data_IF_062006189506
#
_entry.id   IF_062006189506
#
_cell.length_a   1.000
_cell.length_b   1.000
_cell.length_c   1.000
_cell.angle_alpha   90.00
_cell.angle_beta   90.00
_cell.angle_gamma   90.00
#
_symmetry.space_group_name_H-M   'P 1'
#
loop_
_entity.id
_entity.type
_entity.pdbx_description
1 polymer ?
#
# COMPACT_ATOMS: atom_id res chain seq x y z
N UNK A 1 -2.47 -17.39 -6.13
CA UNK A 1 -0.70 -17.42 -7.12
C UNK A 1 0.33 -17.15 -5.95
N UNK A 2 1.39 -17.79 -6.58
CA UNK A 2 2.21 -17.69 -4.92
C UNK A 2 3.29 -16.58 -5.73
N UNK A 3 3.87 -15.63 -4.78
CA UNK A 3 4.79 -14.46 -6.06
C UNK A 3 6.45 -15.21 -6.36
N UNK A 4 6.72 -14.67 -7.38
CA UNK A 4 7.67 -15.27 -7.75
C UNK A 4 8.84 -14.29 -7.22
N UNK A 5 10.16 -14.83 -6.81
CA UNK A 5 11.13 -13.84 -6.51
C UNK A 5 12.26 -13.98 -7.20
N UNK A 6 12.78 -12.65 -7.32
CA UNK A 6 13.88 -12.40 -8.19
C UNK A 6 14.81 -11.38 -7.41
N UNK A 7 15.90 -11.90 -7.29
CA UNK A 7 17.39 -11.11 -6.61
C UNK A 7 17.87 -10.44 -7.67
N UNK A 8 17.97 -8.77 -7.01
CA UNK A 8 18.84 -8.12 -7.93
C UNK A 8 20.27 -7.48 -7.42
N UNK A 9 21.31 -7.10 -7.73
CA UNK A 9 22.64 -6.42 -7.49
C UNK A 9 21.97 -5.46 -6.47
N UNK A 10 22.61 -5.45 -5.02
CA UNK A 10 22.11 -4.70 -4.35
C UNK A 10 22.44 -3.37 -4.21
N UNK A 11 21.69 -2.26 -4.36
CA UNK A 11 21.57 -1.18 -4.03
C UNK A 11 21.74 -0.48 -2.52
N UNK A 12 22.77 0.47 -2.29
CA UNK A 12 22.50 0.86 -0.78
C UNK A 12 21.68 2.03 -0.75
N UNK A 13 21.69 2.53 -1.67
CA UNK A 13 20.75 3.99 -1.70
C UNK A 13 19.04 3.69 -2.59
N UNK A 14 18.60 3.34 -1.77
CA UNK A 14 17.23 2.60 -2.38
C UNK A 14 16.51 4.24 -3.17
N UNK A 15 16.93 5.15 -2.73
CA UNK A 15 15.95 6.69 -3.48
C UNK A 15 16.48 6.69 -4.88
N UNK A 16 17.61 6.40 -5.65
CA UNK A 16 17.76 5.90 -6.69
C UNK A 16 16.94 4.72 -7.57
N UNK A 17 16.67 3.71 -6.93
CA UNK A 17 15.38 2.47 -7.59
C UNK A 17 14.29 2.95 -7.45
N UNK A 18 13.97 4.55 -6.17
CA UNK A 18 12.26 4.79 -6.20
C UNK A 18 12.19 5.68 -7.64
N UNK A 19 13.36 6.62 -7.75
CA UNK A 19 13.27 7.55 -8.89
C UNK A 19 12.98 6.67 -10.01
N UNK A 20 13.16 5.70 -10.24
CA UNK A 20 12.57 4.77 -11.11
C UNK A 20 10.97 4.88 -11.72
N UNK A 21 10.33 4.70 -10.35
CA UNK A 21 8.96 4.36 -10.07
C UNK A 21 8.08 5.89 -9.84
N UNK A 22 8.99 7.06 -9.79
CA UNK A 22 8.22 7.96 -8.81
C UNK A 22 7.37 8.76 -9.87
N UNK A 23 7.19 8.63 -11.51
CA UNK A 23 6.52 9.35 -11.98
C UNK A 23 4.95 8.18 -12.49
N UNK A 24 5.15 6.93 -11.87
CA UNK A 24 3.75 6.17 -11.96
C UNK A 24 3.07 6.42 -10.80
N UNK A 25 1.39 6.64 -11.36
CA UNK A 25 0.40 6.18 -10.97
C UNK A 25 0.39 5.57 -9.36
N UNK A 26 0.15 6.08 -8.29
CA UNK A 26 0.19 5.44 -7.18
C UNK A 26 1.68 5.14 -6.54
N UNK A 27 2.70 5.10 -6.97
CA UNK A 27 4.48 5.02 -6.65
C UNK A 27 4.10 5.46 -4.92
N UNK A 28 4.51 4.33 -4.18
CA UNK A 28 4.40 4.10 -2.85
C UNK A 28 6.05 3.76 -2.32
N UNK A 29 6.46 4.63 -1.47
CA UNK A 29 8.13 4.49 -0.73
C UNK A 29 8.03 4.72 0.55
N UNK A 30 7.50 3.47 1.33
CA UNK A 30 8.73 3.79 2.75
C UNK A 30 9.99 3.11 2.99
N UNK A 31 10.42 4.48 3.26
CA UNK A 31 11.82 4.62 3.72
C UNK A 31 11.71 4.17 5.09
N UNK A 32 13.09 3.20 5.82
CA UNK A 32 13.48 2.99 6.93
C UNK A 32 14.28 4.16 7.45
N UNK A 33 14.70 4.93 6.45
CA UNK A 33 15.50 6.33 6.64
C UNK A 33 17.19 5.85 7.35
N UNK A 34 17.47 4.56 6.96
CA UNK A 34 18.76 4.62 7.13
C UNK A 34 19.51 5.53 6.66
N UNK A 35 21.09 5.81 6.53
CA UNK A 35 22.14 5.34 7.62
C UNK A 35 21.37 6.16 9.31
N UNK A 36 20.35 6.98 8.75
CA UNK A 36 20.06 7.61 10.54
C UNK A 36 19.25 6.77 11.22
N UNK A 37 18.26 6.62 10.42
CA UNK A 37 17.49 5.21 11.45
C UNK A 37 17.96 3.91 11.90
N UNK A 38 17.32 4.39 13.58
CA UNK A 38 17.92 2.99 14.26
C UNK A 38 17.10 1.40 13.82
N UNK A 39 16.15 1.63 13.47
CA UNK A 39 14.39 0.46 14.20
C UNK A 39 14.55 0.30 12.35
N UNK A 40 14.79 0.38 11.29
CA UNK A 40 14.03 -0.07 10.23
C UNK A 40 15.40 -0.59 9.19
N UNK A 41 14.60 -1.79 9.17
CA UNK A 41 15.52 -2.95 8.21
C UNK A 41 15.04 -3.14 7.35
N UNK A 42 14.02 -2.45 6.75
CA UNK A 42 13.71 -2.91 5.23
C UNK A 42 13.07 -1.41 4.55
N UNK A 43 13.32 -1.42 3.11
CA UNK A 43 13.02 0.07 2.41
C UNK A 43 11.55 -0.93 1.43
N UNK A 44 10.54 -0.39 0.99
CA UNK A 44 9.57 -0.90 0.45
C UNK A 44 8.94 -0.23 -0.60
N UNK A 45 9.05 -0.67 -1.61
CA UNK A 45 8.75 0.09 -3.43
C UNK A 45 8.17 -0.50 -3.63
N UNK A 46 6.89 0.58 -4.39
CA UNK A 46 5.57 0.02 -5.04
C UNK A 46 5.17 0.36 -6.07
N UNK A 47 4.72 0.41 -7.14
CA UNK A 47 3.47 1.24 -8.13
C UNK A 47 2.56 0.40 -8.73
N UNK A 48 1.56 1.05 -9.62
CA UNK A 48 0.81 0.68 -10.42
C UNK A 48 0.44 -0.22 -9.59
N UNK A 49 -0.82 -0.34 -8.54
CA UNK A 49 -1.39 -1.26 -7.61
C UNK A 49 -2.98 -1.48 -8.61
N UNK A 50 -3.16 -2.92 -8.38
CA UNK A 50 -4.50 -3.41 -9.19
C UNK A 50 -5.51 -2.86 -9.07
N UNK A 51 -5.75 -2.90 -8.01
CA UNK A 51 -7.13 -2.01 -7.29
C UNK A 51 -6.68 -0.75 -6.28
N UNK A 52 -7.38 0.48 -6.51
CA UNK A 52 -7.07 1.49 -5.36
C UNK A 52 -8.77 1.62 -4.68
N UNK A 53 -8.72 2.10 -3.35
CA UNK A 53 -9.32 2.45 -2.44
C UNK A 53 -9.48 3.79 -2.00
N UNK A 54 -10.41 4.70 -2.42
CA UNK A 54 -10.15 6.54 -2.08
C UNK A 54 -11.32 6.93 -1.11
N UNK A 55 -11.23 6.78 -0.02
CA UNK A 55 -12.36 7.40 1.04
C UNK A 55 -12.12 8.80 1.11
N UNK A 56 -13.52 9.14 0.83
CA UNK A 56 -13.60 10.86 0.33
C UNK A 56 -15.25 10.88 1.86
N UNK A 57 -15.10 11.29 2.53
CA UNK A 57 -16.32 11.79 3.40
C UNK A 57 -16.80 10.06 3.56
N UNK A 58 -18.23 10.05 3.25
CA UNK A 58 -18.57 8.81 3.39
C UNK A 58 -18.66 8.05 2.57
N UNK A 59 -18.00 8.09 1.24
CA UNK A 59 -18.00 7.60 0.16
C UNK A 59 -16.53 6.79 -0.31
N UNK A 60 -16.38 5.76 -0.43
CA UNK A 60 -15.29 5.02 -0.63
C UNK A 60 -15.07 4.68 -1.84
N UNK A 61 -14.18 4.96 -2.90
CA UNK A 61 -14.42 4.90 -4.34
C UNK A 61 -13.33 3.93 -4.33
N UNK A 62 -13.72 2.48 -5.37
CA UNK A 62 -13.04 1.28 -5.48
C UNK A 62 -12.58 0.66 -7.22
N UNK A 63 -11.34 1.13 -7.59
CA UNK A 63 -10.90 0.93 -8.68
C UNK A 63 -10.57 0.13 -9.06
N UNK A 64 -11.04 -1.26 -9.95
CA UNK A 64 -10.02 -2.24 -10.62
C UNK A 64 -10.00 -2.19 -12.11
N UNK A 65 -8.85 -1.98 -12.43
CA UNK A 65 -8.65 -1.55 -14.04
C UNK A 65 -9.78 -0.49 -14.94
N UNK A 66 -10.23 -0.57 -15.32
CA UNK A 66 -11.53 0.76 -15.72
C UNK A 66 -12.54 0.70 -14.78
N UNK A 67 -13.03 -0.23 -14.24
CA UNK A 67 -14.01 -0.29 -13.10
C UNK A 67 -14.57 0.83 -12.30
N UNK A 68 -15.36 0.94 -12.27
CA UNK A 68 -15.31 2.26 -10.37
C UNK A 68 -16.13 1.44 -9.67
N UNK A 69 -16.46 1.10 -8.37
CA UNK A 69 -18.01 0.68 -7.61
C UNK A 69 -17.29 2.11 -6.47
N UNK A 70 -18.70 2.36 -6.25
CA UNK A 70 -19.00 3.20 -4.81
C UNK A 70 -19.30 2.92 -4.11
N UNK A 71 -18.75 2.96 -2.98
CA UNK A 71 -19.98 1.76 -1.37
C UNK A 71 -19.67 2.88 -0.13
N UNK A 72 -20.97 2.88 0.60
CA UNK A 72 -20.86 3.96 1.67
C UNK A 72 -20.70 2.76 2.84
N UNK A 73 -20.17 1.63 2.59
CA UNK A 73 -19.70 0.69 3.89
C UNK A 73 -18.13 1.03 4.49
N UNK A 74 -17.97 0.31 5.86
CA UNK A 74 -17.05 1.01 6.09
C UNK A 74 -15.84 0.64 5.96
N UNK A 75 -14.44 1.18 5.46
CA UNK A 75 -13.75 1.88 4.39
C UNK A 75 -12.44 0.31 5.11
N UNK A 76 -12.28 -0.17 6.56
CA UNK A 76 -11.85 -0.84 6.62
C UNK A 76 -12.48 -2.28 6.20
N UNK A 77 -13.73 -2.74 6.02
CA UNK A 77 -14.70 -3.56 5.53
C UNK A 77 -14.39 -4.10 3.92
N UNK A 78 -14.27 -2.95 3.36
CA UNK A 78 -14.14 -2.67 2.24
C UNK A 78 -12.57 -3.45 1.66
N UNK A 79 -11.75 -2.79 2.69
CA UNK A 79 -10.24 -3.15 2.35
C UNK A 79 -9.69 -4.25 2.42
N UNK A 80 -10.56 -4.68 3.58
CA UNK A 80 -10.49 -6.75 4.11
C UNK A 80 -11.15 -7.78 2.68
N UNK A 81 -12.29 -7.20 2.21
CA UNK A 81 -12.91 -7.56 0.81
C UNK A 81 -11.92 -7.07 -0.11
N UNK A 82 -11.23 -6.41 -0.33
CA UNK A 82 -10.41 -6.15 -1.64
C UNK A 82 -9.13 -6.71 -1.48
N UNK A 83 -8.65 -6.60 -0.12
CA UNK A 83 -7.43 -8.06 0.28
C UNK A 83 -7.79 -9.35 -0.63
N UNK A 84 -8.60 -9.90 0.36
CA UNK A 84 -9.17 -11.36 -0.02
C UNK A 84 -8.87 -12.29 1.34
N UNK A 85 -8.59 -13.31 0.53
CA UNK A 85 -8.23 -14.87 1.58
C UNK A 85 -6.65 -14.32 1.97
N UNK A 86 -6.30 -14.41 3.44
CA UNK A 86 -5.00 -14.19 4.08
C UNK A 86 -4.11 -15.51 3.42
N UNK A 87 -2.99 -14.94 3.00
CA UNK A 87 -1.66 -16.05 2.23
C UNK A 87 -0.57 -16.32 2.80
N UNK A 88 0.25 -17.28 2.71
CA UNK A 88 1.53 -17.32 3.60
C UNK A 88 2.24 -16.49 3.07
N UNK A 89 3.26 -15.57 3.71
CA UNK A 89 3.89 -14.55 3.94
C UNK A 89 5.15 -15.26 2.90
N UNK A 90 6.47 -15.09 3.08
CA UNK A 90 7.46 -15.38 2.42
C UNK A 90 8.60 -14.81 3.59
N UNK A 91 9.18 -16.10 3.98
CA UNK A 91 10.37 -15.85 4.75
C UNK A 91 11.48 -14.85 4.43
N UNK A 92 11.63 -13.99 5.80
CA UNK A 92 12.79 -12.61 5.40
C UNK A 92 11.69 -11.50 4.77
N UNK A 93 10.59 -11.74 4.28
CA UNK A 93 10.38 -10.51 3.40
C UNK A 93 9.23 -9.95 3.68
N UNK A 94 8.98 -9.17 4.18
CA UNK A 94 8.13 -8.33 5.37
C UNK A 94 6.81 -8.03 4.77
N UNK A 95 6.51 -7.83 3.28
CA UNK A 95 5.84 -7.56 2.70
C UNK A 95 5.51 -8.00 0.98
N UNK A 96 4.89 -9.04 0.69
CA UNK A 96 4.86 -9.93 -0.30
C UNK A 96 3.81 -9.93 -1.24
N UNK A 97 3.35 -8.30 -1.06
CA UNK A 97 2.00 -8.04 -1.70
C UNK A 97 0.57 -7.56 -0.53
N UNK A 98 -0.21 -6.85 -0.95
CA UNK A 98 -1.29 -6.39 0.29
C UNK A 98 -1.36 -5.23 -0.33
N UNK A 99 -1.88 -4.11 0.87
CA UNK A 99 -2.40 -3.11 0.36
C UNK A 99 -1.44 -1.96 1.02
N UNK A 100 -0.94 -0.82 0.11
CA UNK A 100 -0.45 0.13 0.76
C UNK A 100 -0.86 2.00 0.43
N UNK A 101 -0.04 2.52 1.64
CA UNK A 101 -0.95 3.86 1.42
C UNK A 101 -0.96 4.45 2.58
N UNK A 102 -2.10 5.41 2.61
CA UNK A 102 -2.14 6.23 3.99
C UNK A 102 -4.05 5.71 4.40
N UNK A 103 -3.65 6.25 5.53
CA UNK A 103 -4.82 6.19 6.45
C UNK A 103 -5.11 8.06 6.85
N UNK A 104 -5.45 8.84 6.20
CA UNK A 104 -5.76 10.30 6.65
C UNK A 104 -6.25 10.32 7.96
N UNK A 105 -6.23 11.90 8.66
CA UNK A 105 -6.81 11.57 9.74
C UNK A 105 -8.04 12.00 9.43
N UNK A 106 -8.44 12.52 9.22
CA UNK A 106 -10.45 12.76 8.64
C UNK A 106 -10.77 11.20 8.70
N UNK A 107 -10.28 10.09 8.31
CA UNK A 107 -10.92 8.81 8.39
C UNK A 107 -11.68 8.37 9.43
N UNK A 108 -10.92 8.84 10.45
CA UNK A 108 -11.73 8.94 12.03
C UNK A 108 -12.94 9.14 11.88
N UNK A 109 -13.25 9.73 10.75
CA UNK A 109 -14.85 10.14 10.92
C UNK A 109 -15.75 9.12 10.58
N UNK A 110 -14.98 8.08 9.89
CA UNK A 110 -15.63 6.63 9.58
C UNK A 110 -16.07 5.95 10.95
N UNK A 111 -15.06 6.22 12.05
CA UNK A 111 -15.28 5.08 13.14
C UNK A 111 -15.60 5.63 14.12
N UNK A 112 -15.75 6.90 14.05
CA UNK A 112 -16.10 7.98 15.44
C UNK A 112 -16.60 9.40 14.77
N UNK A 113 -18.00 9.23 16.04
CA UNK A 113 -18.86 10.76 15.77
C UNK A 113 -18.20 11.80 16.31
N UNK A 114 -17.50 12.90 15.45
CA UNK A 114 -16.71 13.65 15.57
C UNK A 114 -17.54 15.01 14.89
N UNK A 115 -17.33 16.08 16.34
CA UNK A 115 -17.89 17.62 15.98
C UNK A 115 -17.76 18.12 14.58
#
# INVERSE_FOLDING_TARGET
MKPAVLEFPYQSDSVRLFELLADRPWSVFLDSGQPQGEQGRYDILTAAPRKTLVTRGRVTGIRDGESLRLSREDPFALLQEALGPEREGLEEIPFSGGAIGYFGYDLARRLERLP
#
